data_IF_596001181654
#
_entry.id   IF_596001181654
#
_cell.length_a   1.000
_cell.length_b   1.000
_cell.length_c   1.000
_cell.angle_alpha   90.00
_cell.angle_beta   90.00
_cell.angle_gamma   90.00
#
_symmetry.space_group_name_H-M   'P 1'
#
loop_
_entity.id
_entity.type
_entity.pdbx_description
1 polymer ?
#
# COMPACT_ATOMS: atom_id res chain seq x y z
N UNK A 1 -21.88 -9.89 2.11
CA UNK A 1 -22.24 -8.10 2.53
C UNK A 1 -20.85 -8.48 4.19
N UNK A 2 -19.68 -7.81 3.58
CA UNK A 2 -17.99 -7.61 4.51
C UNK A 2 -18.84 -7.09 5.93
N UNK A 3 -18.85 -7.86 7.02
CA UNK A 3 -18.70 -7.06 8.45
C UNK A 3 -17.24 -6.81 8.56
N UNK A 4 -16.30 -5.55 8.62
CA UNK A 4 -15.12 -5.48 9.09
C UNK A 4 -15.06 -5.51 10.69
N UNK A 5 -15.18 -5.48 11.31
CA UNK A 5 -14.59 -5.48 13.34
C UNK A 5 -12.90 -5.15 12.97
N UNK A 6 -12.85 -3.85 12.81
CA UNK A 6 -11.55 -3.72 13.24
C UNK A 6 -10.72 -3.31 15.22
N UNK A 7 -10.40 -3.70 15.55
CA UNK A 7 -9.74 -3.29 17.08
C UNK A 7 -9.05 -2.11 16.43
N UNK A 8 -8.90 -0.81 17.40
CA UNK A 8 -7.70 -0.01 17.52
C UNK A 8 -7.09 -0.15 18.63
N UNK A 9 -5.46 -0.81 18.71
CA UNK A 9 -5.24 -0.57 19.80
C UNK A 9 -4.29 0.22 19.63
N UNK A 10 -4.14 1.32 20.79
CA UNK A 10 -2.92 2.16 20.80
C UNK A 10 -1.47 1.90 20.70
N UNK A 11 -1.04 2.33 20.00
CA UNK A 11 0.60 1.70 20.10
C UNK A 11 1.59 2.34 21.00
N UNK A 12 2.55 1.78 21.41
CA UNK A 12 3.53 1.78 22.42
C UNK A 12 4.63 1.50 21.15
N UNK A 13 5.54 2.41 20.91
CA UNK A 13 6.32 2.54 19.32
C UNK A 13 7.58 1.32 19.53
N UNK A 14 7.29 0.42 20.54
CA UNK A 14 8.77 -0.66 20.58
C UNK A 14 8.35 -1.90 21.03
N UNK A 15 6.81 -2.52 20.93
CA UNK A 15 6.77 -4.24 20.82
C UNK A 15 5.81 -4.23 19.41
N UNK A 16 6.75 -5.74 19.32
CA UNK A 16 5.90 -6.51 18.00
C UNK A 16 4.09 -6.44 18.67
N UNK A 17 3.36 -5.85 18.05
CA UNK A 17 1.85 -6.01 17.44
C UNK A 17 1.61 -7.09 16.72
N UNK A 18 0.17 -7.66 16.71
CA UNK A 18 -0.52 -8.21 16.12
C UNK A 18 -1.86 -7.62 15.76
N UNK A 19 -1.89 -7.09 14.34
CA UNK A 19 -3.79 -6.90 13.84
C UNK A 19 -4.51 -8.01 13.76
N UNK A 20 -5.49 -8.35 14.23
CA UNK A 20 -6.44 -9.48 13.52
C UNK A 20 -7.44 -8.76 12.88
N UNK A 21 -8.08 -9.48 11.86
CA UNK A 21 -9.55 -8.80 11.33
C UNK A 21 -10.31 -10.43 10.82
N UNK A 22 -11.34 -10.42 11.03
CA UNK A 22 -12.35 -11.79 10.72
C UNK A 22 -13.35 -11.61 9.56
N UNK A 23 -13.69 -12.41 8.73
CA UNK A 23 -14.89 -12.30 7.94
C UNK A 23 -15.20 -13.37 7.39
N UNK A 24 -16.03 -13.49 6.02
CA UNK A 24 -16.18 -14.40 5.39
C UNK A 24 -16.46 -14.45 3.96
N UNK A 25 -15.54 -15.29 3.63
CA UNK A 25 -15.43 -14.97 1.37
C UNK A 25 -16.26 -16.34 1.25
N UNK A 26 -16.72 -15.96 -0.37
CA UNK A 26 -17.31 -17.14 -0.96
C UNK A 26 -16.30 -17.26 -2.24
N UNK A 27 -15.47 -18.67 -1.91
CA UNK A 27 -14.98 -18.97 -3.26
C UNK A 27 -14.88 -20.33 -3.86
N UNK A 28 -15.24 -20.54 -5.04
CA UNK A 28 -16.10 -21.50 -5.81
C UNK A 28 -17.36 -21.93 -5.55
N UNK A 29 -18.20 -20.77 -5.21
CA UNK A 29 -19.60 -21.29 -4.49
C UNK A 29 -19.34 -22.01 -3.01
N UNK A 30 -18.45 -22.03 -2.29
CA UNK A 30 -18.13 -22.35 -0.95
C UNK A 30 -17.92 -21.54 0.35
N UNK A 31 -18.41 -21.25 0.99
CA UNK A 31 -18.28 -20.28 2.25
C UNK A 31 -17.25 -20.59 2.69
N UNK A 32 -16.00 -19.67 3.12
CA UNK A 32 -15.42 -19.57 3.86
C UNK A 32 -14.64 -18.66 5.39
N UNK A 33 -14.47 -19.20 6.15
CA UNK A 33 -14.37 -18.07 7.63
C UNK A 33 -12.75 -17.60 6.86
N UNK A 34 -12.89 -16.31 6.77
CA UNK A 34 -11.34 -15.89 6.68
C UNK A 34 -10.67 -15.28 7.91
N UNK A 35 -9.74 -15.74 8.64
CA UNK A 35 -9.02 -15.45 9.50
C UNK A 35 -7.48 -14.46 9.33
N UNK A 36 -7.81 -13.03 8.88
CA UNK A 36 -6.09 -12.21 8.51
C UNK A 36 -5.80 -11.86 9.71
N UNK A 37 -4.30 -12.20 10.01
CA UNK A 37 -3.30 -11.62 11.03
C UNK A 37 -2.13 -10.83 10.54
N UNK A 38 -1.52 -9.79 10.91
CA UNK A 38 -0.98 -8.72 10.58
C UNK A 38 -0.19 -8.57 11.52
N UNK A 39 1.25 -9.53 12.00
CA UNK A 39 1.80 -9.24 12.81
C UNK A 39 3.17 -8.10 12.22
N UNK A 40 3.30 -6.88 13.29
CA UNK A 40 4.18 -5.81 13.16
C UNK A 40 5.40 -6.00 13.71
N UNK A 41 6.53 -6.60 13.35
CA UNK A 41 7.79 -7.17 14.06
C UNK A 41 9.20 -5.61 13.97
N UNK A 42 9.04 -4.93 14.37
CA UNK A 42 10.04 -4.09 14.86
C UNK A 42 12.03 -4.43 15.38
N UNK A 43 12.91 -4.77 14.10
CA UNK A 43 13.57 -5.70 14.34
C UNK A 43 15.13 -4.15 13.80
N UNK A 44 15.35 -3.81 15.38
CA UNK A 44 15.68 -2.05 15.42
C UNK A 44 15.41 -1.26 14.64
N UNK A 45 15.71 -0.37 13.84
CA UNK A 45 15.41 0.19 12.79
C UNK A 45 14.08 -0.06 11.54
N UNK A 46 14.82 -1.67 11.18
CA UNK A 46 13.93 -1.96 10.60
C UNK A 46 12.46 -2.71 10.86
N UNK A 47 10.93 -2.50 10.56
CA UNK A 47 10.23 -2.46 10.88
C UNK A 47 9.33 -3.76 9.47
N UNK A 48 9.14 -5.06 9.69
CA UNK A 48 8.30 -5.97 8.63
C UNK A 48 7.12 -5.73 9.11
N UNK A 49 6.21 -5.62 8.50
CA UNK A 49 4.81 -6.19 8.68
C UNK A 49 4.64 -7.34 7.47
N UNK A 50 4.02 -8.14 8.19
CA UNK A 50 3.51 -9.34 7.55
C UNK A 50 1.86 -9.59 7.27
N UNK A 51 1.32 -10.31 6.25
CA UNK A 51 -0.03 -10.29 6.00
C UNK A 51 -0.35 -11.51 6.10
N UNK A 52 -0.75 -12.44 6.87
CA UNK A 52 -1.02 -13.93 7.18
C UNK A 52 -2.49 -13.98 7.09
N UNK A 53 -3.18 -14.38 5.79
CA UNK A 53 -4.32 -15.09 6.04
C UNK A 53 -5.04 -16.60 5.96
N UNK A 54 -6.23 -17.12 6.62
CA UNK A 54 -6.37 -18.54 6.21
C UNK A 54 -7.77 -18.19 5.83
N UNK A 55 -8.09 -19.32 5.54
CA UNK A 55 -9.76 -19.65 4.94
C UNK A 55 -9.88 -20.58 5.47
N UNK A 56 -10.50 -20.98 6.28
CA UNK A 56 -11.16 -22.05 6.60
C UNK A 56 -12.66 -22.27 6.50
N UNK A 57 -12.92 -23.85 6.06
CA UNK A 57 -14.32 -24.23 5.31
C UNK A 57 -15.36 -24.67 6.69
N UNK A 58 -16.04 -24.83 6.96
CA UNK A 58 -17.41 -25.28 8.18
C UNK A 58 -16.56 -26.73 8.31
N UNK A 59 -15.93 -27.35 8.37
CA UNK A 59 -15.81 -28.56 8.40
C UNK A 59 -14.23 -27.94 8.78
N UNK A 60 -13.85 -27.22 9.35
CA UNK A 60 -12.28 -26.73 9.79
C UNK A 60 -11.15 -27.00 9.36
N UNK A 61 -11.59 -27.40 7.80
CA UNK A 61 -10.11 -27.64 6.60
C UNK A 61 -9.55 -26.25 6.16
N UNK A 62 -8.54 -26.41 6.19
CA UNK A 62 -7.90 -24.86 5.91
C UNK A 62 -7.57 -24.94 4.12
N UNK A 63 -7.67 -23.77 3.24
CA UNK A 63 -7.75 -23.74 1.99
C UNK A 63 -5.93 -23.13 1.84
N UNK A 64 -5.54 -24.26 1.52
CA UNK A 64 -4.12 -24.30 1.07
C UNK A 64 -3.30 -23.70 0.20
N UNK A 65 -3.85 -23.67 -1.30
CA UNK A 65 -3.42 -22.72 -2.40
C UNK A 65 -2.78 -21.78 -2.11
N UNK A 66 -2.73 -20.86 -1.27
CA UNK A 66 -2.06 -19.70 -1.13
C UNK A 66 -0.65 -20.21 -0.52
N UNK A 67 -0.35 -21.54 0.32
CA UNK A 67 0.91 -21.55 1.00
C UNK A 67 1.47 -22.53 0.05
N UNK A 68 2.64 -22.60 -0.66
CA UNK A 68 3.30 -23.53 -1.44
C UNK A 68 4.72 -23.66 -1.22
N UNK A 69 4.83 -24.83 -0.42
CA UNK A 69 6.28 -24.48 0.07
C UNK A 69 6.75 -26.12 -0.99
N UNK A 70 6.18 -26.20 -1.82
CA UNK A 70 6.72 -27.84 -2.05
C UNK A 70 7.94 -27.38 -2.92
N UNK A 71 8.84 -26.64 -3.15
CA UNK A 71 10.17 -26.44 -3.76
C UNK A 71 10.35 -24.70 -3.03
N UNK A 72 11.88 -24.86 -2.69
CA UNK A 72 12.59 -23.84 -1.81
C UNK A 72 12.20 -22.21 -3.11
N UNK A 73 11.81 -22.63 -4.37
CA UNK A 73 11.26 -20.84 -5.10
C UNK A 73 9.97 -21.03 -4.64
N UNK A 74 8.83 -21.80 -4.34
CA UNK A 74 8.11 -21.39 -4.19
C UNK A 74 7.38 -20.89 -2.55
N UNK A 75 8.29 -21.57 -2.10
CA UNK A 75 8.57 -21.15 -0.65
C UNK A 75 9.15 -20.13 -0.47
N UNK A 76 9.62 -19.56 -1.15
CA UNK A 76 10.86 -18.06 -1.15
C UNK A 76 9.25 -17.11 -1.54
N UNK A 77 8.64 -17.40 -3.07
CA UNK A 77 7.41 -16.71 -3.47
C UNK A 77 6.58 -16.74 -2.37
N UNK A 78 5.88 -17.35 -1.58
CA UNK A 78 4.95 -17.88 -0.81
C UNK A 78 5.48 -16.57 0.60
N UNK A 79 6.69 -16.68 1.14
CA UNK A 79 6.98 -15.91 2.12
C UNK A 79 6.61 -14.12 1.73
N UNK A 80 7.26 -14.11 0.37
CA UNK A 80 7.40 -12.72 -0.25
C UNK A 80 5.87 -12.42 0.04
N UNK A 81 5.11 -13.21 -0.80
CA UNK A 81 3.84 -12.40 -0.92
C UNK A 81 2.78 -12.28 0.67
N UNK A 82 3.67 -12.36 1.41
CA UNK A 82 2.81 -12.44 2.87
C UNK A 82 3.63 -11.05 3.41
N UNK A 83 4.47 -10.06 2.84
CA UNK A 83 5.74 -9.08 3.45
C UNK A 83 3.77 -8.03 2.80
N UNK A 84 3.45 -7.32 4.16
CA UNK A 84 2.52 -6.45 3.43
C UNK A 84 2.91 -4.81 3.70
N UNK A 85 4.20 -4.74 4.24
CA UNK A 85 4.95 -4.03 4.24
C UNK A 85 6.94 -4.18 4.88
N UNK A 86 7.73 -3.54 4.01
CA UNK A 86 9.12 -3.47 4.88
C UNK A 86 8.92 -1.75 5.17
N UNK A 87 9.68 -1.24 6.52
CA UNK A 87 9.96 -0.15 6.58
C UNK A 87 11.52 0.31 7.34
N UNK A 88 12.18 1.17 7.05
CA UNK A 88 13.28 2.01 8.13
C UNK A 88 13.01 3.11 8.53
N UNK A 89 13.13 3.09 9.82
CA UNK A 89 12.91 4.28 10.49
C UNK A 89 11.71 5.21 10.85
N UNK A 90 11.32 6.12 11.22
CA UNK A 90 10.09 6.66 10.97
C UNK A 90 9.89 8.01 10.51
N UNK A 91 8.51 8.51 10.18
CA UNK A 91 8.22 9.32 9.12
C UNK A 91 9.02 10.97 9.65
N UNK A 92 9.42 10.92 11.10
CA UNK A 92 9.71 12.35 11.33
C UNK A 92 11.27 12.21 11.33
N UNK A 93 11.94 11.17 11.44
CA UNK A 93 13.47 10.96 11.36
C UNK A 93 14.01 11.57 10.57
N UNK A 94 15.17 11.85 9.93
CA UNK A 94 16.03 12.30 8.92
C UNK A 94 15.97 11.31 7.59
N UNK A 95 16.01 10.21 8.21
CA UNK A 95 16.10 9.44 7.11
C UNK A 95 14.60 8.25 7.16
N UNK A 96 13.69 8.12 6.43
CA UNK A 96 12.73 7.38 6.62
C UNK A 96 12.64 6.39 5.01
N UNK A 97 12.29 4.87 5.00
CA UNK A 97 12.05 4.38 3.91
C UNK A 97 11.08 3.33 4.14
N UNK A 98 10.32 3.30 3.15
CA UNK A 98 8.75 1.86 3.16
C UNK A 98 8.75 1.47 1.94
N UNK A 99 8.26 0.16 1.64
CA UNK A 99 8.17 -0.44 0.49
C UNK A 99 6.96 -1.23 0.95
N UNK A 100 5.69 -1.72 0.20
CA UNK A 100 4.32 -2.40 0.30
C UNK A 100 3.28 -1.56 0.37
N UNK A 101 2.89 -1.92 1.39
CA UNK A 101 1.54 -0.58 2.14
C UNK A 101 1.79 0.46 2.01
N UNK A 102 1.28 1.31 1.51
CA UNK A 102 1.07 2.64 2.00
C UNK A 102 -0.16 3.08 2.84
N UNK A 103 0.19 4.09 3.59
CA UNK A 103 -1.16 4.31 4.33
C UNK A 103 -0.73 5.86 4.95
N UNK A 104 -1.29 6.83 4.56
CA UNK A 104 -1.82 8.12 4.94
C UNK A 104 -0.50 9.34 4.82
N UNK A 105 -0.05 8.44 3.15
CA UNK A 105 0.71 9.38 2.51
C UNK A 105 0.00 10.83 2.22
N UNK A 106 1.30 12.00 2.68
CA UNK A 106 0.48 13.36 2.80
C UNK A 106 1.60 14.13 2.06
N UNK A 107 1.60 14.82 0.91
CA UNK A 107 2.58 15.71 0.45
C UNK A 107 2.60 17.03 1.36
N UNK A 108 3.62 17.82 1.87
CA UNK A 108 3.98 18.92 2.24
C UNK A 108 2.42 19.03 3.40
N UNK A 109 1.67 19.94 2.64
CA UNK A 109 0.13 20.47 3.43
C UNK A 109 -0.96 19.54 3.44
N UNK A 110 -0.69 18.60 2.52
CA UNK A 110 -1.98 18.19 2.38
C UNK A 110 -2.80 18.64 0.68
N UNK A 111 -2.27 19.78 -0.08
CA UNK A 111 -2.78 20.29 -1.41
C UNK A 111 -2.88 19.35 -2.25
N UNK A 112 -1.94 18.51 -2.71
CA UNK A 112 -2.07 18.18 -4.05
C UNK A 112 -2.59 16.34 -3.50
N UNK A 113 -1.52 16.04 -2.14
CA UNK A 113 -1.96 14.50 -1.89
C UNK A 113 -2.34 14.56 -0.55
N UNK A 114 -3.78 14.11 0.18
CA UNK A 114 -3.80 14.00 1.51
C UNK A 114 -4.30 12.86 1.98
N UNK A 115 -3.71 11.97 2.94
CA UNK A 115 -3.90 10.57 3.30
C UNK A 115 -4.12 10.00 2.29
N UNK A 116 -3.74 9.58 1.37
CA UNK A 116 -3.54 8.76 0.19
C UNK A 116 -2.75 7.42 0.87
N UNK A 117 -3.53 6.47 0.17
CA UNK A 117 -3.46 4.87 0.71
C UNK A 117 -3.42 4.32 -0.53
N UNK A 118 -2.52 3.41 -0.74
CA UNK A 118 -3.14 2.42 -1.81
C UNK A 118 -3.55 1.35 -1.90
N UNK A 119 -4.45 1.05 -0.21
CA UNK A 119 -4.58 -0.14 0.30
C UNK A 119 -6.09 -0.53 0.19
N UNK A 120 -6.73 0.77 -0.20
CA UNK A 120 -8.42 1.20 -0.34
C UNK A 120 -9.14 -0.47 -0.82
N UNK A 121 -8.42 -0.67 -1.92
CA UNK A 121 -9.07 -2.10 -2.54
C UNK A 121 -8.34 -3.50 -2.02
N UNK A 122 -7.42 -3.42 -1.17
CA UNK A 122 -6.62 -4.64 -0.48
C UNK A 122 -8.13 -5.53 0.49
N UNK A 123 -8.06 -6.55 0.10
CA UNK A 123 -6.97 -7.63 -0.39
C UNK A 123 -7.43 -7.72 -2.11
N UNK A 124 -8.04 -7.51 -2.69
CA UNK A 124 -8.57 -8.11 -3.90
C UNK A 124 -7.82 -7.51 -4.85
N UNK A 125 -6.92 -6.30 -4.59
CA UNK A 125 -5.98 -5.33 -5.46
C UNK A 125 -4.71 -4.73 -4.40
N UNK A 126 -3.71 -5.62 -4.39
CA UNK A 126 -2.23 -6.06 -4.17
C UNK A 126 -1.42 -4.90 -4.65
N UNK A 127 -1.29 -3.18 -4.38
CA UNK A 127 -0.04 -2.58 -4.61
C UNK A 127 1.16 -2.53 -3.84
N UNK A 128 1.96 -2.42 -4.47
CA UNK A 128 3.42 -2.48 -3.90
C UNK A 128 4.29 -0.85 -4.58
N UNK A 129 3.85 0.12 -2.92
CA UNK A 129 4.36 1.06 -3.36
C UNK A 129 5.57 1.52 -2.56
N UNK A 130 5.79 3.12 -2.85
CA UNK A 130 7.43 3.20 -2.08
C UNK A 130 7.19 4.67 -1.05
N UNK A 131 7.38 4.75 -0.44
CA UNK A 131 8.15 5.81 0.32
C UNK A 131 9.33 6.31 0.76
N UNK A 132 9.84 7.28 0.76
CA UNK A 132 10.78 7.69 0.91
C UNK A 132 11.34 9.19 1.36
N UNK A 133 11.82 9.16 2.45
CA UNK A 133 12.31 10.70 3.26
C UNK A 133 13.39 10.89 3.60
N UNK A 134 14.09 11.81 2.86
CA UNK A 134 15.70 12.17 3.25
C UNK A 134 15.74 13.30 3.55
N UNK A 135 17.04 13.81 4.16
CA UNK A 135 17.75 15.14 4.35
C UNK A 135 18.74 15.04 3.42
N UNK A 136 19.11 16.09 2.95
CA UNK A 136 20.54 16.42 2.21
C UNK A 136 21.02 17.98 1.84
N UNK A 137 21.63 18.22 2.26
CA UNK A 137 22.68 19.87 1.70
C UNK A 137 21.44 20.80 2.61
N UNK A 138 20.75 20.37 3.29
CA UNK A 138 20.02 21.35 4.26
C UNK A 138 18.42 21.49 4.01
N UNK A 139 18.05 20.59 2.45
CA UNK A 139 17.68 20.48 1.85
C UNK A 139 16.45 19.18 2.61
N UNK A 140 15.17 19.42 2.76
CA UNK A 140 14.02 17.82 2.95
C UNK A 140 13.44 17.67 1.52
N UNK A 141 13.97 16.48 1.29
CA UNK A 141 13.42 15.65 0.51
C UNK A 141 12.47 14.39 0.49
N UNK A 142 11.40 14.39 0.00
CA UNK A 142 10.00 13.35 -0.02
C UNK A 142 9.20 13.22 -1.01
N UNK A 143 9.15 11.70 -1.45
CA UNK A 143 8.87 10.82 -2.56
C UNK A 143 7.95 9.65 -2.35
N UNK A 144 7.19 9.57 -3.10
CA UNK A 144 6.16 8.29 -2.56
C UNK A 144 5.80 8.02 -4.61
N UNK A 145 5.62 6.49 -4.31
CA UNK A 145 4.54 6.27 -5.72
C UNK A 145 3.74 5.32 -5.12
N UNK A 146 2.58 5.02 -5.46
CA UNK A 146 1.58 4.06 -5.49
C UNK A 146 1.73 2.26 -5.46
N UNK A 147 2.09 2.59 -6.68
CA UNK A 147 2.71 0.89 -7.38
C UNK A 147 3.65 1.19 -8.25
N UNK A 148 4.67 0.11 -8.45
CA UNK A 148 5.69 -0.20 -9.10
C UNK A 148 5.08 -1.18 -10.46
N UNK A 149 4.18 -1.94 -10.26
CA UNK A 149 3.59 -2.61 -11.06
C UNK A 149 3.03 -1.63 -12.17
N UNK A 150 2.46 -0.36 -11.89
CA UNK A 150 1.99 0.14 -12.73
C UNK A 150 2.37 1.68 -13.39
N UNK A 151 3.86 1.26 -13.65
CA UNK A 151 4.43 2.30 -14.40
C UNK A 151 4.90 3.31 -13.43
N UNK A 152 4.72 3.38 -12.70
CA UNK A 152 4.33 4.41 -11.10
C UNK A 152 3.21 5.23 -11.42
N UNK A 153 2.54 4.46 -11.79
CA UNK A 153 1.19 5.45 -11.77
C UNK A 153 0.48 6.83 -11.54
N UNK A 154 0.56 6.63 -10.36
CA UNK A 154 0.27 8.06 -9.10
C UNK A 154 1.86 8.34 -8.28
N UNK A 155 2.79 8.85 -8.74
CA UNK A 155 3.49 9.66 -7.99
C UNK A 155 3.66 11.17 -7.78
N UNK A 156 4.79 11.38 -6.77
CA UNK A 156 4.50 12.42 -6.44
C UNK A 156 6.13 13.26 -5.22
N UNK A 157 6.15 13.94 -5.51
CA UNK A 157 7.91 14.55 -4.89
C UNK A 157 7.72 15.82 -4.45
N UNK A 158 8.27 16.13 -3.38
CA UNK A 158 8.61 17.50 -3.05
C UNK A 158 10.21 17.60 -2.19
N UNK A 159 10.66 18.94 -2.64
CA UNK A 159 11.37 19.68 -2.14
C UNK A 159 11.42 20.37 -0.86
N UNK A 160 12.10 20.84 0.14
CA UNK A 160 10.99 21.96 1.09
C UNK A 160 13.05 22.42 1.66
N UNK A 161 12.93 23.62 2.22
CA UNK A 161 13.85 23.93 3.71
C UNK A 161 13.26 25.09 3.83
N UNK A 162 13.60 24.53 5.35
CA UNK A 162 13.30 25.57 6.44
C UNK A 162 14.19 26.99 7.01
N UNK A 163 13.43 27.42 6.31
CA UNK A 163 14.77 29.17 6.40
C UNK A 163 14.56 29.52 7.66
N UNK A 164 13.80 29.43 8.83
CA UNK A 164 13.75 30.16 10.02
C UNK A 164 12.76 29.24 11.04
N UNK A 165 12.38 29.33 11.94
CA UNK A 165 11.38 28.43 12.81
C UNK A 165 10.22 28.31 12.01
N UNK A 166 9.95 29.40 12.31
CA UNK A 166 8.59 29.63 11.58
C UNK A 166 8.02 29.32 10.01
N UNK A 167 9.45 29.79 9.33
CA UNK A 167 9.03 29.66 7.70
C UNK A 167 9.76 28.24 7.25
N UNK A 168 8.80 27.89 6.46
CA UNK A 168 9.54 26.44 5.35
C UNK A 168 8.63 26.79 4.22
N UNK A 169 9.72 26.79 2.92
CA UNK A 169 9.21 27.21 1.38
C UNK A 169 9.63 25.65 0.80
N UNK A 170 8.65 25.38 0.08
CA UNK A 170 8.69 23.91 -0.53
C UNK A 170 8.14 24.01 -2.00
N UNK A 171 8.34 23.27 -2.94
CA UNK A 171 7.70 23.03 -4.38
C UNK A 171 7.52 21.56 -4.19
N UNK A 172 6.36 20.96 -4.70
CA UNK A 172 5.69 19.69 -4.57
C UNK A 172 5.34 19.85 -5.91
N UNK A 173 5.75 18.45 -6.99
CA UNK A 173 5.09 17.94 -8.00
C UNK A 173 4.71 16.42 -8.30
N UNK A 174 2.68 16.02 -8.13
CA UNK A 174 2.13 14.88 -8.64
C UNK A 174 2.35 14.87 -9.58
N UNK A 175 2.48 13.55 -10.38
CA UNK A 175 2.15 12.73 -11.64
C UNK A 175 1.00 11.40 -11.31
N UNK A 176 -0.23 11.92 -11.89
CA UNK A 176 -1.15 10.47 -12.47
C UNK A 176 -0.89 9.99 -13.36
N UNK A 177 -0.76 9.15 -13.90
CA UNK A 177 -0.79 8.31 -15.25
C UNK A 177 -1.25 7.51 -15.61
N UNK A 178 -2.17 7.37 -14.21
CA UNK A 178 -3.50 6.10 -14.58
C UNK A 178 -4.75 6.64 -14.14
N UNK A 179 -4.70 7.87 -14.31
CA UNK A 179 -6.23 9.00 -14.45
C UNK A 179 -7.15 8.22 -14.92
N UNK A 180 -6.82 7.24 -15.91
CA UNK A 180 -8.15 6.58 -16.97
C UNK A 180 -8.52 5.69 -16.71
N UNK A 181 -7.67 4.72 -16.28
CA UNK A 181 -7.34 3.17 -15.23
C UNK A 181 -8.91 2.71 -14.72
N UNK A 182 -9.39 2.01 -15.63
CA UNK A 182 -10.77 1.39 -15.51
C UNK A 182 -12.08 2.01 -15.89
N UNK A 183 -12.13 3.30 -16.67
CA UNK A 183 -12.83 3.66 -17.20
C UNK A 183 -12.90 2.96 -18.58
N UNK A 184 -14.08 3.63 -19.09
CA UNK A 184 -14.49 2.83 -20.71
C UNK A 184 -13.78 3.30 -21.24
N UNK A 185 -13.04 2.82 -22.37
CA UNK A 185 -12.79 3.23 -23.73
C UNK A 185 -13.06 2.03 -25.05
N UNK A 186 -13.95 2.66 -25.72
CA UNK A 186 -14.70 1.72 -26.64
C UNK A 186 -13.68 1.42 -28.04
N UNK A 187 -12.83 2.48 -28.52
CA UNK A 187 -12.08 2.00 -29.81
C UNK A 187 -10.79 2.08 -29.35
N UNK A 188 -10.17 1.88 -27.93
CA UNK A 188 -8.76 1.34 -27.66
C UNK A 188 -7.79 2.49 -28.36
N UNK A 189 -8.21 3.64 -28.28
CA UNK A 189 -7.12 4.93 -28.23
C UNK A 189 -6.37 5.49 -27.11
N UNK A 190 -7.18 5.16 -26.06
CA UNK A 190 -6.16 5.42 -24.96
C UNK A 190 -6.54 6.58 -24.10
N UNK A 191 -7.96 7.22 -24.63
CA UNK A 191 -8.96 8.20 -24.06
C UNK A 191 -10.36 7.33 -23.81
N UNK A 192 -10.89 7.72 -22.38
CA UNK A 192 -12.08 7.17 -22.31
C UNK A 192 -13.19 7.62 -22.90
N UNK A 193 -14.18 6.98 -22.88
CA UNK A 193 -15.70 7.20 -23.82
C UNK A 193 -16.36 9.14 -22.93
N UNK A 194 -15.77 9.00 -21.48
CA UNK A 194 -16.15 10.09 -20.96
C UNK A 194 -15.17 11.54 -21.23
N UNK A 195 -14.05 11.27 -21.45
CA UNK A 195 -13.55 12.34 -22.22
C UNK A 195 -13.29 12.22 -23.54
N UNK A 196 -13.18 11.31 -24.24
CA UNK A 196 -13.25 11.61 -26.07
C UNK A 196 -14.70 11.83 -26.66
N UNK A 197 -13.61 12.88 -27.47
CA UNK A 197 -14.83 13.56 -28.31
C UNK A 197 -15.34 12.57 -29.72
N UNK A 198 -14.78 11.00 -30.06
CA UNK A 198 -14.97 10.58 -30.49
C UNK A 198 -14.71 8.55 -30.20
N UNK A 199 -15.81 8.65 -29.26
CA UNK A 199 -15.81 7.50 -28.81
C UNK A 199 -16.05 5.98 -29.22
N UNK A 200 -16.11 5.94 -30.83
CA UNK A 200 -16.13 4.73 -31.40
C UNK A 200 -15.09 5.32 -32.71
N UNK A 201 -14.15 5.84 -32.92
CA UNK A 201 -13.05 6.26 -34.06
C UNK A 201 -12.05 6.26 -33.44
N UNK A 202 -10.64 4.87 -33.39
CA UNK A 202 -9.46 5.15 -33.05
C UNK A 202 -8.84 5.74 -33.72
#
# INVERSE_FOLDING_TARGET
MFVFVSFLQSQSYSSTSVQGAFGAVTIDGKIWNQIALRPIVPIGKVTLALDIVFYIDQDGNIHDDEWDFSNGKNSKNSIIDKIYYVRYGKKWEPFYFQVGALENVTIGQGILVNRYSNTILYPQLRKVGMELKFKAYGLDFYGFTNDFKENLGLAGFRVSKKLMNSINIGGSYVTDRNQYLGLRDRDDDGRPDLVDDFPNDP
#
